data_IF_912626203728
#
_entry.id   IF_912626203728
#
_cell.length_a   1.000
_cell.length_b   1.000
_cell.length_c   1.000
_cell.angle_alpha   90.00
_cell.angle_beta   90.00
_cell.angle_gamma   90.00
#
_symmetry.space_group_name_H-M   'P 1'
#
loop_
_entity.id
_entity.type
_entity.pdbx_description
1 polymer ?
#
# COMPACT_ATOMS: atom_id res chain seq x y z
N UNK A 1 -7.75 20.90 -16.22
CA UNK A 1 -7.30 19.75 -16.89
C UNK A 1 -8.15 18.65 -16.14
N UNK A 2 -8.95 17.89 -17.16
CA UNK A 2 -10.20 17.51 -16.64
C UNK A 2 -9.71 16.28 -15.71
N UNK A 3 -10.73 14.91 -15.21
CA UNK A 3 -10.31 13.93 -14.62
C UNK A 3 -10.03 12.92 -15.21
N UNK A 4 -10.35 12.84 -16.73
CA UNK A 4 -9.69 12.04 -17.99
C UNK A 4 -8.66 12.24 -18.29
N UNK A 5 -7.81 13.26 -17.97
CA UNK A 5 -6.66 13.86 -18.39
C UNK A 5 -5.97 13.38 -17.24
N UNK A 6 -6.09 13.47 -15.83
CA UNK A 6 -5.54 13.03 -14.65
C UNK A 6 -5.64 11.78 -14.67
N UNK A 7 -6.18 10.85 -14.37
CA UNK A 7 -6.35 9.47 -15.12
C UNK A 7 -4.93 9.05 -16.00
N UNK A 8 -5.38 9.53 -17.10
CA UNK A 8 -4.61 9.25 -18.87
C UNK A 8 -2.95 9.56 -18.29
N UNK A 9 -2.60 10.41 -17.18
CA UNK A 9 -1.64 10.96 -16.78
C UNK A 9 -1.09 10.16 -15.87
N UNK A 10 -1.26 9.57 -15.15
CA UNK A 10 -1.24 9.07 -13.99
C UNK A 10 -1.15 7.21 -14.29
N UNK A 11 -2.14 6.96 -15.37
CA UNK A 11 -1.53 5.49 -15.64
C UNK A 11 -0.31 5.91 -17.08
N UNK A 12 -0.18 6.44 -17.79
CA UNK A 12 1.25 6.79 -18.32
C UNK A 12 2.47 7.13 -17.61
N UNK A 13 2.26 7.75 -16.54
CA UNK A 13 3.71 8.02 -15.46
C UNK A 13 3.50 6.53 -14.78
N UNK A 14 2.63 5.43 -14.73
CA UNK A 14 3.27 3.99 -13.52
C UNK A 14 3.58 3.12 -15.25
N UNK A 15 3.46 3.13 -15.70
CA UNK A 15 3.67 2.65 -17.38
C UNK A 15 5.44 3.00 -17.43
N UNK A 16 5.40 4.16 -17.22
CA UNK A 16 6.60 4.69 -17.79
C UNK A 16 8.01 4.55 -15.99
N UNK A 17 7.64 4.34 -15.30
CA UNK A 17 8.02 3.74 -13.85
C UNK A 17 8.44 2.41 -14.13
N UNK A 18 7.36 2.09 -14.36
CA UNK A 18 7.72 0.26 -14.80
C UNK A 18 8.51 -0.32 -15.90
N UNK A 19 8.62 1.05 -16.69
CA UNK A 19 9.43 0.62 -17.91
C UNK A 19 10.93 1.01 -17.10
N UNK A 20 11.32 1.89 -16.13
CA UNK A 20 12.66 2.39 -15.95
C UNK A 20 12.85 1.50 -14.72
N UNK A 21 12.70 0.86 -14.04
CA UNK A 21 12.66 -0.14 -13.07
C UNK A 21 12.55 -1.56 -13.94
N UNK A 22 12.60 -1.65 -15.15
CA UNK A 22 12.40 -3.13 -15.90
C UNK A 22 11.95 -3.90 -15.91
N UNK A 23 10.45 -3.22 -14.83
CA UNK A 23 9.61 -4.33 -14.60
C UNK A 23 7.97 -3.69 -15.23
N UNK A 24 7.55 -3.45 -16.39
CA UNK A 24 6.50 -3.09 -17.12
C UNK A 24 5.30 -3.72 -16.32
N UNK A 25 4.36 -2.77 -16.24
CA UNK A 25 2.82 -2.96 -15.85
C UNK A 25 2.18 -4.32 -16.77
N UNK A 26 1.68 -4.97 -16.53
CA UNK A 26 0.82 -6.19 -17.09
C UNK A 26 0.04 -5.27 -17.79
N UNK A 27 -0.21 -6.20 -19.46
CA UNK A 27 -1.15 -5.21 -20.30
C UNK A 27 -2.55 -6.14 -19.74
N UNK A 28 -3.26 -4.61 -19.62
CA UNK A 28 -4.45 -4.96 -19.46
C UNK A 28 -5.41 -6.22 -20.06
N UNK A 29 -5.85 -7.33 -18.99
CA UNK A 29 -6.75 -8.42 -20.04
C UNK A 29 -7.68 -8.12 -21.13
N UNK A 30 -7.53 -8.64 -22.41
CA UNK A 30 -8.04 -8.47 -23.09
C UNK A 30 -9.74 -8.63 -22.33
N UNK A 31 -10.68 -7.74 -22.38
CA UNK A 31 -12.33 -7.85 -22.20
C UNK A 31 -12.88 -8.87 -22.37
N UNK A 32 -13.33 -9.99 -22.40
CA UNK A 32 -13.73 -11.21 -22.96
C UNK A 32 -15.51 -10.82 -23.12
N UNK A 33 -15.56 -10.17 -24.19
CA UNK A 33 -17.12 -9.63 -24.73
C UNK A 33 -18.23 -10.40 -24.65
N UNK A 34 -17.81 -11.68 -24.48
CA UNK A 34 -18.96 -12.77 -23.51
C UNK A 34 -18.94 -12.52 -22.09
N UNK A 35 -17.87 -12.51 -21.17
CA UNK A 35 -17.89 -12.86 -20.05
C UNK A 35 -19.12 -11.23 -19.87
N UNK A 36 -19.78 -11.85 -18.88
CA UNK A 36 -21.02 -10.89 -17.93
C UNK A 36 -20.23 -9.87 -17.38
N UNK A 37 -20.67 -8.61 -17.64
CA UNK A 37 -20.40 -8.06 -16.98
C UNK A 37 -20.55 -7.93 -15.32
N UNK A 38 -19.74 -7.81 -14.42
CA UNK A 38 -19.96 -7.84 -13.23
C UNK A 38 -21.26 -7.09 -12.41
N UNK A 39 -22.36 -8.15 -12.32
CA UNK A 39 -23.48 -7.50 -11.77
C UNK A 39 -23.41 -6.30 -10.63
N UNK A 40 -22.35 -6.58 -9.98
CA UNK A 40 -21.96 -6.02 -8.75
C UNK A 40 -21.17 -5.16 -9.08
N UNK A 41 -20.65 -4.27 -9.71
CA UNK A 41 -19.20 -3.44 -9.85
C UNK A 41 -18.97 -2.78 -8.57
N UNK A 42 -17.81 -3.25 -8.04
CA UNK A 42 -17.36 -2.69 -6.99
C UNK A 42 -16.40 -1.52 -6.98
N UNK A 43 -17.38 -0.58 -6.59
CA UNK A 43 -16.53 0.99 -6.93
C UNK A 43 -16.67 1.30 -8.42
N UNK A 44 -16.54 2.43 -8.34
CA UNK A 44 -16.38 3.25 -10.03
C UNK A 44 -14.41 3.33 -10.50
N UNK A 45 -14.32 2.15 -10.42
CA UNK A 45 -13.30 1.64 -11.02
C UNK A 45 -13.10 1.63 -11.97
N UNK A 46 -12.11 2.87 -12.89
CA UNK A 46 -11.73 3.43 -14.48
C UNK A 46 -10.23 2.64 -14.95
N UNK A 47 -9.46 2.60 -14.57
CA UNK A 47 -8.59 1.91 -14.53
C UNK A 47 -7.81 0.72 -13.84
N UNK A 48 -7.25 -0.30 -14.11
CA UNK A 48 -6.13 -0.94 -13.00
C UNK A 48 -5.37 -1.34 -13.89
N UNK A 49 -3.80 -1.02 -13.31
CA UNK A 49 -2.43 -1.52 -13.60
C UNK A 49 -1.75 -2.04 -12.62
N UNK A 50 -1.56 -3.09 -13.20
CA UNK A 50 -0.56 -4.40 -12.77
C UNK A 50 0.46 -4.94 -12.31
N UNK A 51 1.11 -4.51 -11.43
CA UNK A 51 2.68 -5.21 -11.52
C UNK A 51 3.45 -6.64 -10.83
N UNK A 52 3.25 -7.25 -11.72
CA UNK A 52 3.68 -9.01 -11.66
C UNK A 52 4.67 -8.99 -10.98
N UNK A 53 5.74 -10.02 -10.03
CA UNK A 53 6.31 -10.15 -8.90
C UNK A 53 6.73 -9.73 -7.60
N UNK A 54 7.48 -9.95 -6.69
CA UNK A 54 7.58 -9.84 -5.89
C UNK A 54 8.05 -8.43 -4.81
N UNK A 55 7.58 -7.29 -4.51
CA UNK A 55 5.53 -7.55 -4.51
C UNK A 55 5.10 -7.10 -5.48
N UNK A 56 3.86 -8.19 -5.82
CA UNK A 56 3.05 -7.66 -6.58
C UNK A 56 2.32 -6.31 -6.55
N UNK A 57 1.91 -5.58 -7.10
CA UNK A 57 1.33 -4.28 -7.04
C UNK A 57 0.09 -4.59 -8.08
N UNK A 58 -1.53 -4.12 -7.29
CA UNK A 58 -2.31 -4.23 -8.59
C UNK A 58 -2.63 -2.14 -7.58
N UNK A 59 -2.58 -1.22 -8.62
CA UNK A 59 -3.60 -0.17 -8.61
C UNK A 59 -4.76 0.39 -9.35
N UNK A 60 -5.90 0.18 -8.64
CA UNK A 60 -7.10 0.35 -9.05
C UNK A 60 -7.40 2.20 -8.90
N UNK A 61 -7.70 2.63 -10.11
CA UNK A 61 -7.98 4.11 -9.83
C UNK A 61 -9.56 3.94 -10.18
N UNK A 62 -9.65 5.27 -9.64
CA UNK A 62 -11.51 5.33 -9.15
C UNK A 62 -11.58 6.75 -10.29
N UNK A 63 -12.91 6.90 -10.13
CA UNK A 63 -13.33 8.08 -10.76
C UNK A 63 -13.31 9.49 -9.95
N UNK A 64 -13.14 9.34 -8.59
CA UNK A 64 -13.23 10.65 -7.83
C UNK A 64 -11.54 11.06 -7.36
N UNK A 65 -10.76 10.41 -7.30
CA UNK A 65 -9.74 10.12 -7.12
C UNK A 65 -8.72 10.11 -6.07
N UNK A 66 -9.53 9.29 -5.64
CA UNK A 66 -9.34 8.24 -3.83
C UNK A 66 -8.92 6.90 -4.83
N UNK A 67 -7.56 6.46 -5.11
CA UNK A 67 -7.21 5.32 -5.98
C UNK A 67 -6.72 4.38 -4.70
N UNK A 68 -7.02 3.02 -5.00
CA UNK A 68 -6.74 1.97 -4.27
C UNK A 68 -5.40 1.39 -4.66
N UNK A 69 -4.01 0.56 -4.08
CA UNK A 69 -3.54 0.15 -3.86
C UNK A 69 -3.11 -1.34 -3.27
N UNK A 70 -3.88 -2.48 -3.80
CA UNK A 70 -3.23 -3.43 -3.76
C UNK A 70 -1.63 -3.86 -3.99
N UNK A 71 -1.15 -4.28 -2.48
CA UNK A 71 0.52 -5.18 -2.71
C UNK A 71 0.30 -6.47 -2.01
N UNK A 72 0.61 -7.60 -2.72
CA UNK A 72 0.67 -8.91 -2.63
C UNK A 72 -0.47 -9.93 -2.17
N UNK A 73 -1.83 -8.96 -2.52
CA UNK A 73 -3.58 -9.65 -1.87
C UNK A 73 -3.04 -9.52 -0.29
N UNK A 74 -2.36 -8.65 -0.02
CA UNK A 74 -1.97 -8.73 1.84
C UNK A 74 -2.57 -7.56 2.16
N UNK A 75 -2.30 -6.45 1.88
CA UNK A 75 -2.31 -5.08 1.69
C UNK A 75 -2.75 -3.79 0.79
N UNK A 76 -4.33 -3.25 1.32
CA UNK A 76 -4.53 -2.35 0.62
C UNK A 76 -4.44 -0.96 1.14
N UNK A 77 -4.42 0.34 0.52
CA UNK A 77 -4.20 1.25 1.31
C UNK A 77 -4.41 2.21 -0.06
N UNK A 78 -5.37 3.26 0.31
CA UNK A 78 -6.25 4.06 0.27
C UNK A 78 -4.77 5.44 -0.59
N UNK A 79 -5.01 6.01 -1.39
CA UNK A 79 -4.19 6.85 -1.67
C UNK A 79 -4.73 8.05 -2.83
N UNK A 80 -4.56 9.03 -2.22
CA UNK A 80 -4.88 10.40 -2.98
C UNK A 80 -3.99 10.13 -4.73
N UNK A 81 -4.77 10.01 -5.77
CA UNK A 81 -4.31 10.80 -7.36
C UNK A 81 -2.78 10.93 -7.23
N UNK A 82 -2.56 12.40 -7.08
CA UNK A 82 -1.36 12.82 -6.99
C UNK A 82 0.17 12.03 -6.53
N UNK A 83 -0.49 11.21 -5.39
CA UNK A 83 0.71 10.57 -4.64
C UNK A 83 0.84 9.07 -4.94
N UNK A 84 -0.20 8.37 -6.62
CA UNK A 84 -0.29 7.17 -6.10
C UNK A 84 1.48 6.78 -6.84
N UNK A 85 2.01 7.50 -7.84
CA UNK A 85 3.10 7.39 -8.44
C UNK A 85 4.12 7.42 -7.63
N UNK A 86 4.28 7.84 -6.49
CA UNK A 86 5.19 7.77 -5.40
C UNK A 86 5.35 6.79 -4.72
N UNK A 87 3.82 6.50 -3.81
CA UNK A 87 3.63 4.73 -3.36
C UNK A 87 4.18 3.88 -3.93
N UNK A 88 3.60 3.92 -5.42
CA UNK A 88 4.28 2.56 -5.96
C UNK A 88 5.64 2.47 -6.20
N UNK A 89 6.48 3.58 -6.19
CA UNK A 89 8.01 3.34 -6.78
C UNK A 89 8.05 3.30 -5.13
N UNK A 90 7.93 3.40 -4.39
CA UNK A 90 8.37 3.24 -3.05
C UNK A 90 8.50 1.74 -2.50
N UNK A 91 6.95 1.58 -2.91
CA UNK A 91 6.72 0.06 -2.68
C UNK A 91 7.96 -1.00 -3.54
N UNK A 92 7.69 -0.74 -4.96
CA UNK A 92 8.96 -1.43 -6.01
C UNK A 92 10.17 -1.25 -5.87
N UNK A 93 10.32 -0.06 -5.10
CA UNK A 93 12.40 0.44 -4.55
C UNK A 93 12.31 -0.28 -3.13
N UNK A 94 11.47 -1.04 -2.31
CA UNK A 94 11.51 -1.37 -1.13
C UNK A 94 11.62 -0.22 -0.14
N UNK A 95 11.02 0.92 -0.42
CA UNK A 95 11.54 1.98 0.64
C UNK A 95 10.17 2.03 1.53
N UNK A 96 9.58 0.81 1.70
CA UNK A 96 8.23 0.55 2.89
C UNK A 96 8.86 -0.07 3.69
N UNK A 97 8.38 0.45 5.38
CA UNK A 97 9.04 -0.29 6.41
C UNK A 97 7.99 -1.22 7.61
N UNK A 98 7.81 -1.74 8.55
CA UNK A 98 7.09 -2.09 9.42
C UNK A 98 7.15 -1.05 10.35
N UNK A 99 6.47 0.04 10.84
CA UNK A 99 6.67 0.54 12.32
C UNK A 99 5.91 -0.66 13.17
N UNK A 100 6.38 -0.85 14.13
CA UNK A 100 6.13 -1.25 15.16
C UNK A 100 5.94 -0.11 17.16
N UNK A 101 4.76 -0.63 17.09
CA UNK A 101 4.52 0.16 19.13
C UNK A 101 5.52 -0.03 19.66
N UNK A 102 5.64 0.63 20.38
CA UNK A 102 6.96 0.06 21.48
C UNK A 102 6.61 -0.43 22.65
N UNK A 103 5.90 -1.67 22.91
CA UNK A 103 5.54 -2.09 24.21
C UNK A 103 6.42 -2.63 24.99
N UNK A 104 6.45 -2.78 26.03
CA UNK A 104 6.93 -3.54 27.53
C UNK A 104 6.77 -4.63 26.80
N UNK A 105 8.02 -5.55 27.24
CA UNK A 105 8.28 -7.13 27.27
C UNK A 105 7.07 -8.06 27.70
N UNK A 106 6.25 -7.43 28.92
CA UNK A 106 5.27 -8.40 29.80
C UNK A 106 4.11 -8.31 28.18
N UNK A 107 3.63 -7.05 27.81
CA UNK A 107 2.60 -6.95 26.81
C UNK A 107 3.06 -8.04 25.59
N UNK A 108 4.14 -7.92 25.08
CA UNK A 108 4.32 -8.82 24.02
C UNK A 108 3.87 -9.84 23.86
N UNK A 109 4.46 -10.77 25.40
CA UNK A 109 4.03 -12.06 25.68
C UNK A 109 2.29 -12.39 25.41
N UNK A 110 2.03 -11.29 25.80
CA UNK A 110 0.42 -11.30 25.90
C UNK A 110 -0.18 -11.82 24.14
N UNK A 111 0.20 -10.61 23.22
CA UNK A 111 -0.09 -10.98 22.19
C UNK A 111 -0.03 -11.96 21.19
N UNK A 112 1.04 -12.86 21.88
CA UNK A 112 1.54 -14.08 21.48
C UNK A 112 0.67 -15.08 21.76
N UNK A 113 0.06 -15.22 22.95
CA UNK A 113 -0.83 -16.02 23.74
C UNK A 113 -2.49 -16.14 23.08
N UNK A 114 -2.56 -14.69 22.98
CA UNK A 114 -3.91 -14.47 22.40
C UNK A 114 -4.17 -14.58 21.33
N UNK A 115 -3.37 -14.94 20.10
CA UNK A 115 -3.31 -14.70 18.89
C UNK A 115 -3.94 -13.60 18.38
N UNK A 116 -3.67 -12.11 18.80
CA UNK A 116 -3.97 -10.83 18.08
C UNK A 116 -2.77 -10.60 17.62
N UNK A 117 -3.51 -9.94 16.26
CA UNK A 117 -2.49 -8.88 15.60
C UNK A 117 -1.92 -8.80 16.28
N UNK A 118 -0.01 -8.61 15.99
CA UNK A 118 0.60 -7.75 16.73
C UNK A 118 0.65 -6.22 15.80
N UNK A 119 0.37 -5.30 16.80
CA UNK A 119 -0.19 -4.12 16.58
C UNK A 119 1.15 -3.35 15.47
N UNK A 120 1.25 -3.29 14.61
CA UNK A 120 2.44 -3.00 14.01
C UNK A 120 1.43 -2.07 12.66
N UNK A 121 2.39 -1.30 11.61
CA UNK A 121 1.56 -1.10 10.68
C UNK A 121 2.77 -0.86 9.67
N UNK A 122 2.43 -1.34 8.04
CA UNK A 122 3.25 -1.15 7.26
C UNK A 122 3.26 0.28 6.89
N UNK A 123 4.34 1.24 6.61
CA UNK A 123 4.38 2.61 6.31
C UNK A 123 4.95 2.62 5.11
N UNK A 124 4.50 3.57 4.05
CA UNK A 124 4.91 3.57 2.80
C UNK A 124 4.74 4.57 2.09
N UNK A 125 6.23 5.88 2.24
CA UNK A 125 6.16 6.89 1.89
C UNK A 125 5.35 7.29 0.61
N UNK A 126 4.86 8.70 0.38
CA UNK A 126 4.27 8.98 -0.72
C UNK A 126 4.33 10.67 -1.40
N UNK A 127 3.90 10.87 -1.89
CA UNK A 127 4.21 12.25 -1.96
C UNK A 127 4.95 13.48 -0.98
N UNK A 128 5.24 14.41 -1.74
CA UNK A 128 5.25 15.46 -0.36
C UNK A 128 5.68 15.17 0.89
N UNK A 129 6.22 14.06 1.46
CA UNK A 129 6.69 13.91 2.56
C UNK A 129 5.86 12.83 3.40
N UNK A 130 4.63 12.83 2.78
CA UNK A 130 3.46 11.96 3.32
C UNK A 130 3.83 10.66 3.52
N UNK A 131 3.61 10.35 4.48
CA UNK A 131 3.20 8.33 4.43
C UNK A 131 2.38 8.12 5.02
N UNK A 132 2.12 6.76 4.08
CA UNK A 132 0.82 5.90 4.01
C UNK A 132 0.71 4.66 5.30
N UNK A 133 -0.05 4.94 6.27
CA UNK A 133 -0.52 3.32 6.76
C UNK A 133 -1.29 2.50 7.02
N UNK A 134 -0.89 1.24 6.74
CA UNK A 134 -1.66 0.28 6.60
C UNK A 134 -1.51 -0.77 7.89
N UNK A 135 -2.57 -1.07 8.50
CA UNK A 135 -2.44 -2.33 9.43
C UNK A 135 -1.76 -3.16 8.96
N UNK A 136 -0.83 -4.03 9.95
CA UNK A 136 -0.15 -5.67 9.90
C UNK A 136 -1.36 -6.55 9.60
N UNK A 137 -2.05 -7.44 8.07
CA UNK A 137 -2.25 -8.40 8.56
C UNK A 137 -1.84 -9.64 9.51
N UNK A 138 -3.30 -9.89 10.08
CA UNK A 138 -2.58 -10.63 11.45
C UNK A 138 -2.18 -12.36 11.32
N UNK A 139 -2.56 -13.14 10.13
CA UNK A 139 -2.41 -14.41 9.40
C UNK A 139 -2.09 -14.23 7.89
N UNK A 140 -1.45 -13.78 7.45
CA UNK A 140 -1.02 -13.87 6.40
C UNK A 140 0.73 -14.13 5.71
N UNK A 141 1.45 -14.91 5.22
CA UNK A 141 2.30 -15.17 4.62
C UNK A 141 2.87 -14.56 3.57
N UNK A 142 3.30 -13.29 3.33
CA UNK A 142 3.67 -12.57 2.51
C UNK A 142 5.59 -12.62 2.55
N UNK A 143 5.56 -13.05 1.38
CA UNK A 143 7.58 -12.78 1.59
C UNK A 143 7.68 -11.82 1.53
N UNK A 144 7.24 -10.24 0.66
CA UNK A 144 7.27 -9.20 0.71
C UNK A 144 7.68 -8.36 1.77
N UNK A 145 6.23 -8.75 3.36
CA UNK A 145 6.72 -8.62 4.63
C UNK A 145 7.66 -8.86 4.91
N UNK A 146 8.23 -10.26 4.89
CA UNK A 146 9.32 -10.43 5.84
C UNK A 146 10.38 -10.55 5.23
N UNK A 147 10.73 -9.32 4.45
CA UNK A 147 11.71 -8.53 4.28
C UNK A 147 11.68 -7.10 4.58
N UNK A 148 10.60 -6.38 5.09
CA UNK A 148 10.76 -5.67 5.26
C UNK A 148 11.47 -5.10 6.47
N UNK A 149 12.33 -3.93 6.33
CA UNK A 149 12.63 -3.59 7.78
C UNK A 149 11.79 -3.53 8.72
N UNK A 150 12.12 -3.02 10.22
CA UNK A 150 11.34 -3.40 11.15
C UNK A 150 11.55 -2.03 12.03
N UNK A 151 11.00 -1.19 12.60
CA UNK A 151 11.94 -0.11 13.69
C UNK A 151 10.92 0.26 14.30
N UNK A 152 11.09 0.05 15.43
CA UNK A 152 10.35 0.53 16.77
C UNK A 152 9.85 2.14 17.02
N UNK A 153 8.95 2.56 16.86
CA UNK A 153 8.26 3.75 17.49
C UNK A 153 8.89 4.88 18.27
N UNK A 154 9.89 5.78 18.00
CA UNK A 154 10.71 6.95 19.47
C UNK A 154 9.04 7.12 20.66
N UNK A 155 9.82 6.41 21.47
CA UNK A 155 8.63 6.25 22.85
C UNK A 155 8.33 8.15 22.86
N UNK A 156 7.30 8.19 23.23
CA UNK A 156 6.69 9.90 23.43
C UNK A 156 7.20 9.59 24.81
N UNK A 157 8.11 10.35 25.15
CA UNK A 157 8.94 10.40 26.64
C UNK A 157 7.64 11.27 27.43
N UNK A 158 7.05 10.69 27.97
CA UNK A 158 5.56 11.27 28.50
C UNK A 158 6.43 11.93 30.42
N UNK A 159 7.69 11.93 30.37
CA UNK A 159 8.28 12.20 31.82
C UNK A 159 8.78 13.50 31.57
N UNK A 160 7.96 14.02 30.62
CA UNK A 160 8.41 15.58 30.92
C UNK A 160 7.04 16.36 31.52
N UNK A 161 6.11 16.18 32.15
CA UNK A 161 4.79 16.87 32.82
C UNK A 161 5.28 16.56 34.26
N UNK A 162 5.89 16.97 35.08
CA UNK A 162 5.55 16.89 36.88
C UNK A 162 6.80 16.84 37.09
N UNK A 163 7.25 18.10 37.97
CA UNK A 163 8.01 18.74 39.27
C UNK A 163 7.54 20.28 39.17
N UNK A 164 7.18 20.00 40.65
CA UNK A 164 6.39 20.96 41.69
C UNK A 164 6.26 22.13 41.89
#
# INVERSE_FOLDING_TARGET
>A
MTADDALAAVVRELWALGASLGRPPEPTPEVDPWDEADPYPVGDVVAVVAFGGSPSVVVRLDRLGEDEITIEDVLDVDVPRRDVVAVVESVLTGQAWIERPRLPALLRWVGVMFGSAFPGSVRIPGGDERTYSAPLPAAVSSGWLARLPSVEEPGRDTRRWHRP
#
